data_IF_424034179461
#
_entry.id   IF_424034179461
#
_cell.length_a   1.000
_cell.length_b   1.000
_cell.length_c   1.000
_cell.angle_alpha   90.00
_cell.angle_beta   90.00
_cell.angle_gamma   90.00
#
_symmetry.space_group_name_H-M   'P 1'
#
loop_
_entity.id
_entity.type
_entity.pdbx_description
1 polymer ?
#
# COMPACT_ATOMS: atom_id res chain seq x y z
N UNK A 1 -0.14 -4.71 -0.18
CA UNK A 1 -0.82 -4.33 -1.47
C UNK A 1 -1.31 -3.22 -1.37
N UNK A 2 -1.59 -2.62 -2.85
CA UNK A 2 -1.54 -0.95 -3.25
C UNK A 2 -2.44 -1.09 -4.18
N UNK A 3 -4.05 0.10 -4.24
CA UNK A 3 -5.24 0.10 -4.82
C UNK A 3 -4.56 1.10 -6.07
N UNK A 4 -5.22 0.58 -6.72
CA UNK A 4 -5.25 1.13 -8.11
C UNK A 4 -4.86 2.69 -7.86
N UNK A 5 -5.83 3.52 -6.99
CA UNK A 5 -5.58 5.02 -6.85
C UNK A 5 -4.02 5.33 -6.22
N UNK A 6 -3.85 4.76 -5.22
CA UNK A 6 -2.34 4.74 -4.52
C UNK A 6 -1.93 4.18 -5.29
N UNK A 7 -1.42 3.55 -6.25
CA UNK A 7 -0.25 3.23 -7.57
C UNK A 7 -0.22 4.17 -8.52
N UNK A 8 -1.09 5.15 -9.04
CA UNK A 8 -1.13 5.79 -9.93
C UNK A 8 -0.93 7.46 -9.22
N UNK A 9 -0.32 7.13 -8.22
CA UNK A 9 0.07 8.99 -6.88
C UNK A 9 1.29 9.24 -7.40
N UNK A 10 1.84 10.97 -7.50
CA UNK A 10 2.64 11.41 -7.71
C UNK A 10 3.37 11.09 -6.27
N UNK A 11 4.32 10.73 -6.20
CA UNK A 11 5.31 10.66 -4.45
C UNK A 11 6.79 11.22 -4.93
N UNK A 12 7.42 11.45 -3.81
CA UNK A 12 8.34 12.57 -3.83
C UNK A 12 9.27 11.13 -2.88
N UNK A 13 10.16 10.99 -3.34
CA UNK A 13 11.21 9.87 -2.68
C UNK A 13 11.93 10.35 -1.51
N UNK A 14 11.66 10.36 -0.73
CA UNK A 14 12.31 10.65 0.65
C UNK A 14 11.91 9.76 2.01
N UNK A 15 12.85 9.29 2.41
CA UNK A 15 12.88 8.17 3.87
C UNK A 15 11.47 8.67 4.95
N UNK A 16 10.43 7.97 4.98
CA UNK A 16 9.47 8.32 5.59
C UNK A 16 9.07 7.07 6.41
N UNK A 17 8.95 7.69 7.56
CA UNK A 17 8.47 6.74 8.97
C UNK A 17 7.17 7.16 9.57
N UNK A 18 6.76 6.21 9.39
CA UNK A 18 5.24 6.12 9.83
C UNK A 18 4.47 5.08 10.77
N UNK A 19 3.71 4.86 11.21
CA UNK A 19 3.09 3.62 12.08
C UNK A 19 1.67 3.19 11.57
N UNK A 20 1.77 1.99 12.01
CA UNK A 20 0.66 0.89 11.30
C UNK A 20 -0.58 1.50 11.98
N UNK A 21 -1.71 2.33 11.18
CA UNK A 21 -3.00 2.22 11.90
C UNK A 21 -3.85 1.22 12.85
N UNK A 22 -3.49 -0.18 12.17
CA UNK A 22 -4.24 -1.59 13.03
C UNK A 22 -3.16 -2.50 13.97
N UNK A 23 -2.11 -2.00 13.76
CA UNK A 23 -1.22 -2.85 15.14
C UNK A 23 -0.01 -2.27 15.64
N UNK A 24 -0.29 -0.94 14.89
CA UNK A 24 1.32 0.23 16.20
C UNK A 24 2.20 -0.46 15.20
N UNK A 25 2.68 -0.70 14.67
CA UNK A 25 3.84 -1.46 14.00
C UNK A 25 4.62 -0.32 13.53
N UNK A 26 6.28 -0.22 13.87
CA UNK A 26 6.24 1.20 12.82
C UNK A 26 6.37 0.26 11.55
N UNK A 27 6.44 1.72 10.32
CA UNK A 27 7.04 1.29 8.87
C UNK A 27 7.73 2.22 8.76
N UNK A 28 9.08 2.16 7.81
CA UNK A 28 9.83 2.75 6.83
C UNK A 28 9.15 2.93 5.60
N UNK A 29 8.68 3.66 4.86
CA UNK A 29 9.02 3.94 3.35
C UNK A 29 10.07 4.88 2.47
N UNK A 30 10.51 4.68 1.81
CA UNK A 30 11.47 5.23 0.31
C UNK A 30 10.76 6.46 -0.11
N UNK A 31 9.46 6.42 0.47
CA UNK A 31 8.69 8.00 -0.38
C UNK A 31 8.05 8.66 0.58
N UNK A 32 7.38 10.04 -0.22
CA UNK A 32 6.47 10.65 0.83
C UNK A 32 5.02 11.07 -0.16
N UNK A 33 3.96 10.67 0.79
CA UNK A 33 3.44 10.23 1.66
C UNK A 33 3.93 8.76 2.12
N UNK A 34 4.25 8.57 3.41
CA UNK A 34 4.75 7.11 3.70
C UNK A 34 3.04 6.26 3.53
N UNK A 35 3.73 4.98 3.94
CA UNK A 35 2.46 3.91 3.85
C UNK A 35 1.39 4.52 5.84
N UNK A 36 0.49 3.82 5.79
CA UNK A 36 -0.45 3.83 6.62
C UNK A 36 -0.49 2.69 6.91
N UNK A 37 -0.59 1.43 6.73
CA UNK A 37 -0.74 0.05 6.78
C UNK A 37 0.52 -0.72 6.76
N UNK A 38 0.55 -1.63 7.49
CA UNK A 38 2.30 -2.48 7.11
C UNK A 38 1.28 -3.47 6.34
N UNK A 39 2.83 -3.98 5.77
CA UNK A 39 2.65 -5.36 4.69
C UNK A 39 1.80 -6.39 5.22
N UNK A 40 1.86 -6.66 6.46
CA UNK A 40 1.31 -7.48 7.38
C UNK A 40 0.06 -7.01 7.44
N UNK A 41 -0.92 -6.77 7.88
CA UNK A 41 -1.92 -6.20 8.12
C UNK A 41 -2.53 -5.90 6.51
N UNK A 42 -1.66 -5.34 5.97
CA UNK A 42 -2.46 -4.90 4.36
C UNK A 42 -2.73 -6.62 3.51
N UNK A 43 -1.91 -7.45 3.97
CA UNK A 43 -1.99 -8.93 3.29
C UNK A 43 -3.14 -9.70 4.06
N UNK A 44 -3.21 -9.77 5.32
CA UNK A 44 -4.26 -10.55 6.24
C UNK A 44 -5.21 -9.93 6.04
N UNK A 45 -6.02 -8.45 5.99
CA UNK A 45 -7.35 -7.76 5.87
C UNK A 45 -7.40 -7.47 4.57
N UNK A 46 -6.86 -7.79 3.31
CA UNK A 46 -7.21 -7.22 1.71
C UNK A 46 -7.02 -5.61 2.14
N UNK A 47 -6.36 -4.96 2.91
CA UNK A 47 -6.41 -2.91 2.42
C UNK A 47 -4.87 -2.54 2.14
N UNK A 48 -5.26 -1.69 1.48
CA UNK A 48 -4.28 -1.02 1.13
C UNK A 48 -3.11 -0.13 1.94
N UNK A 49 -1.87 -0.42 1.87
CA UNK A 49 -0.43 -0.18 2.45
C UNK A 49 -0.64 1.55 2.72
N UNK A 50 -0.76 2.30 1.61
CA UNK A 50 -1.22 3.66 1.36
C UNK A 50 -2.14 4.40 2.16
N UNK A 51 -3.15 3.94 1.85
CA UNK A 51 -4.56 4.65 2.03
C UNK A 51 -5.01 4.06 3.10
N UNK A 52 -4.94 2.61 3.45
CA UNK A 52 -5.80 1.96 4.39
C UNK A 52 -7.37 1.55 3.69
N UNK A 53 -7.54 2.09 2.96
CA UNK A 53 -8.66 1.21 2.30
C UNK A 53 -8.94 -0.57 1.82
N UNK A 54 -9.73 -0.85 2.47
CA UNK A 54 -10.08 -2.40 1.87
C UNK A 54 -10.05 -2.07 0.49
N UNK A 55 -9.81 -3.29 -0.16
CA UNK A 55 -9.47 -3.58 -1.59
C UNK A 55 -10.45 -4.64 -1.58
N UNK A 56 -11.38 -4.49 -2.69
CA UNK A 56 -12.00 -5.00 -3.25
C UNK A 56 -11.42 -5.52 -4.79
N UNK A 57 -11.97 -6.52 -5.75
CA UNK A 57 -11.25 -7.40 -6.84
C UNK A 57 -11.28 -6.34 -7.85
N UNK A 58 -12.26 -5.26 -8.11
CA UNK A 58 -12.15 -3.98 -9.13
C UNK A 58 -10.94 -2.78 -8.42
N UNK A 59 -10.55 -3.10 -7.33
CA UNK A 59 -9.25 -2.11 -7.01
C UNK A 59 -7.79 -2.32 -7.06
N UNK A 60 -7.74 -3.61 -7.38
CA UNK A 60 -6.15 -4.05 -7.86
C UNK A 60 -6.63 -4.69 -9.17
N UNK A 61 -5.52 -4.49 -10.04
CA UNK A 61 -4.87 -4.50 -11.32
C UNK A 61 -4.07 -6.10 -10.59
N UNK A 62 -4.53 -6.81 -11.72
CA UNK A 62 -4.29 -8.19 -11.62
C UNK A 62 -3.07 -7.62 -12.78
N UNK A 63 -1.95 -8.10 -13.30
CA UNK A 63 -1.10 -7.72 -14.19
C UNK A 63 -1.47 -9.44 -14.77
N UNK A 64 -2.23 -9.58 -15.63
CA UNK A 64 -1.96 -10.78 -17.11
C UNK A 64 -0.66 -10.83 -17.07
N UNK A 65 -0.02 -11.79 -16.80
CA UNK A 65 1.17 -11.98 -17.35
C UNK A 65 1.25 -12.50 -18.87
N UNK A 66 1.19 -11.93 -19.48
CA UNK A 66 1.55 -12.12 -20.95
C UNK A 66 2.76 -12.89 -21.49
N UNK A 67 2.99 -13.59 -21.32
CA UNK A 67 4.01 -14.67 -22.02
C UNK A 67 4.07 -14.60 -23.45
N UNK A 68 4.79 -13.74 -23.77
CA UNK A 68 4.79 -13.39 -25.55
C UNK A 68 6.28 -14.33 -26.00
#
# INVERSE_FOLDING_TARGET
MICNKCKRMIVMNAFCKTECNKCAAPITTGHMPGYTICKKCSSCWGICEQCGKELTDKEIEVEEIRNE
#
